data_IF_205748413738
#
_entry.id   IF_205748413738
#
_cell.length_a   1.000
_cell.length_b   1.000
_cell.length_c   1.000
_cell.angle_alpha   90.00
_cell.angle_beta   90.00
_cell.angle_gamma   90.00
#
_symmetry.space_group_name_H-M   'P 1'
#
loop_
_entity.id
_entity.type
_entity.pdbx_description
1 polymer ?
#
# COMPACT_ATOMS: atom_id res chain seq x y z
N UNK A 1 41.48 -4.22 25.37
CA UNK A 1 40.91 -3.64 24.30
C UNK A 1 40.61 -5.12 23.13
N UNK A 2 41.70 -6.15 23.75
CA UNK A 2 41.15 -6.88 22.64
C UNK A 2 40.43 -8.00 22.44
N UNK A 3 39.93 -8.13 23.57
CA UNK A 3 38.85 -9.54 24.10
C UNK A 3 37.39 -9.01 23.29
N UNK A 4 36.91 -7.86 23.09
CA UNK A 4 36.29 -7.18 22.84
C UNK A 4 36.12 -7.50 21.30
N UNK A 5 36.99 -6.78 20.74
CA UNK A 5 37.42 -6.86 19.05
C UNK A 5 37.37 -8.56 18.78
N UNK A 6 38.03 -9.19 19.60
CA UNK A 6 38.23 -10.91 19.48
C UNK A 6 36.82 -11.70 19.27
N UNK A 7 35.49 -11.40 20.23
CA UNK A 7 34.23 -11.81 20.16
C UNK A 7 33.49 -10.77 19.11
N UNK A 8 34.08 -10.01 18.62
CA UNK A 8 33.11 -9.24 17.40
C UNK A 8 33.38 -10.05 16.48
N UNK A 9 34.87 -10.23 15.99
CA UNK A 9 35.26 -10.63 14.89
C UNK A 9 34.56 -12.40 14.49
N UNK A 10 35.70 -12.83 15.63
CA UNK A 10 35.40 -14.87 15.83
C UNK A 10 33.40 -14.42 16.20
N UNK A 11 32.82 -13.84 16.62
CA UNK A 11 31.34 -14.39 16.76
C UNK A 11 30.58 -14.13 15.51
N UNK A 12 30.89 -12.83 14.41
CA UNK A 12 30.13 -12.92 13.28
C UNK A 12 30.85 -14.10 12.29
N UNK A 13 31.50 -14.16 12.65
CA UNK A 13 32.51 -15.39 11.75
C UNK A 13 31.42 -16.47 11.99
N UNK A 14 31.27 -17.02 13.68
CA UNK A 14 30.52 -18.39 13.89
C UNK A 14 29.08 -18.14 13.51
N UNK A 15 28.67 -16.88 13.38
CA UNK A 15 27.42 -16.90 12.90
C UNK A 15 27.37 -17.23 11.29
N UNK A 16 28.80 -17.01 10.36
CA UNK A 16 28.27 -17.42 9.44
C UNK A 16 28.74 -18.94 8.78
N UNK A 17 29.06 -19.33 10.31
CA UNK A 17 29.51 -20.81 10.08
C UNK A 17 28.12 -21.30 10.74
N UNK A 18 27.42 -21.00 11.61
CA UNK A 18 25.73 -21.69 12.12
C UNK A 18 25.10 -21.83 10.21
N UNK A 19 25.02 -21.03 10.08
CA UNK A 19 24.28 -20.55 9.01
C UNK A 19 24.64 -21.27 7.50
N UNK A 20 25.71 -21.75 7.45
CA UNK A 20 26.47 -22.48 6.10
C UNK A 20 25.54 -23.90 5.99
N UNK A 21 25.39 -24.84 6.75
CA UNK A 21 24.86 -25.74 6.86
C UNK A 21 23.33 -25.64 7.61
N UNK A 22 21.87 -24.95 7.17
CA UNK A 22 21.05 -24.99 8.22
C UNK A 22 20.03 -26.04 9.01
N UNK A 23 20.42 -27.67 7.92
CA UNK A 23 20.09 -28.59 7.69
C UNK A 23 20.66 -29.87 8.50
N UNK A 24 21.69 -29.18 9.92
CA UNK A 24 22.28 -30.46 10.39
C UNK A 24 21.53 -30.33 11.73
N UNK A 25 22.19 -30.65 12.78
CA UNK A 25 21.36 -31.14 14.14
C UNK A 25 22.11 -30.19 15.12
N UNK A 26 22.89 -29.06 15.05
CA UNK A 26 23.25 -27.77 15.71
C UNK A 26 21.45 -27.39 16.26
N UNK A 27 21.98 -26.57 17.27
CA UNK A 27 20.80 -26.19 18.39
C UNK A 27 19.97 -25.18 17.67
N UNK A 28 20.36 -24.40 16.78
CA UNK A 28 19.95 -23.09 15.74
C UNK A 28 19.27 -23.61 14.34
N UNK A 29 19.57 -25.05 13.59
CA UNK A 29 19.43 -25.91 12.40
C UNK A 29 17.57 -25.83 12.85
N UNK A 30 17.16 -26.29 11.61
CA UNK A 30 15.80 -25.97 10.88
C UNK A 30 15.40 -27.76 11.55
N UNK A 31 14.69 -27.58 12.45
CA UNK A 31 13.82 -28.74 12.98
C UNK A 31 13.08 -29.37 11.49
N UNK A 32 13.83 -30.16 10.38
CA UNK A 32 13.32 -30.89 9.68
C UNK A 32 12.40 -31.90 10.03
N UNK A 33 12.75 -33.19 10.85
CA UNK A 33 11.85 -34.06 11.27
C UNK A 33 10.12 -33.55 11.96
N UNK A 34 10.56 -32.83 12.42
CA UNK A 34 9.23 -31.73 12.86
C UNK A 34 8.10 -31.67 11.73
N UNK A 35 8.98 -30.71 10.43
CA UNK A 35 8.36 -30.11 9.68
C UNK A 35 7.61 -31.57 8.68
N UNK A 36 8.55 -32.71 8.80
CA UNK A 36 8.55 -33.85 8.08
C UNK A 36 6.83 -34.86 8.18
N UNK A 37 7.16 -34.58 9.75
CA UNK A 37 6.10 -35.36 10.12
C UNK A 37 4.55 -34.66 10.52
N UNK A 38 4.87 -33.01 10.76
CA UNK A 38 3.69 -32.61 10.69
C UNK A 38 3.17 -32.15 9.17
N UNK A 39 3.72 -32.40 8.12
CA UNK A 39 3.68 -32.06 6.72
C UNK A 39 2.56 -33.47 6.03
N UNK A 40 3.23 -34.64 6.53
CA UNK A 40 2.77 -35.89 6.40
C UNK A 40 1.37 -35.83 6.78
N UNK A 41 1.28 -35.67 8.27
CA UNK A 41 0.23 -35.99 8.90
C UNK A 41 -0.93 -34.84 8.71
N UNK A 42 -0.98 -33.54 8.50
CA UNK A 42 -1.55 -32.31 7.87
C UNK A 42 -2.32 -32.89 6.52
N UNK A 43 -1.12 -33.15 5.60
CA UNK A 43 -1.33 -33.66 4.13
C UNK A 43 -2.23 -35.21 4.12
N UNK A 44 -2.18 -35.70 4.98
CA UNK A 44 -2.87 -36.82 4.90
C UNK A 44 -4.30 -36.58 5.54
N UNK A 45 -4.64 -35.65 6.84
CA UNK A 45 -5.99 -35.22 7.45
C UNK A 45 -6.66 -34.60 5.88
N UNK A 46 -6.10 -33.53 5.37
CA UNK A 46 -6.77 -32.85 4.43
C UNK A 46 -7.46 -33.80 3.38
N UNK A 47 -6.58 -34.79 3.13
CA UNK A 47 -6.98 -35.78 1.43
C UNK A 47 -8.03 -36.77 2.16
N UNK A 48 -7.86 -37.64 3.11
CA UNK A 48 -8.68 -38.31 3.90
C UNK A 48 -9.81 -37.59 4.65
N UNK A 49 -9.86 -37.37 6.03
CA UNK A 49 -10.49 -36.74 7.01
C UNK A 49 -11.55 -35.96 6.50
N UNK A 50 -10.70 -35.00 6.09
CA UNK A 50 -11.31 -33.83 5.85
C UNK A 50 -12.07 -33.51 4.18
N UNK A 51 -11.66 -34.45 3.57
CA UNK A 51 -12.38 -34.84 2.23
C UNK A 51 -13.74 -34.53 2.30
N UNK A 52 -14.03 -33.61 1.14
CA UNK A 52 -15.39 -32.87 1.34
C UNK A 52 -16.48 -32.73 2.40
N UNK A 53 -15.34 -32.49 3.27
CA UNK A 53 -16.18 -31.68 5.04
C UNK A 53 -16.20 -30.59 4.36
N UNK A 54 -17.40 -30.02 4.25
CA UNK A 54 -17.29 -28.57 4.03
C UNK A 54 -18.37 -28.13 5.29
N UNK A 55 -18.25 -27.07 6.43
CA UNK A 55 -19.53 -26.89 7.30
C UNK A 55 -20.50 -26.00 6.14
N UNK A 56 -21.82 -25.54 7.20
CA UNK A 56 -22.73 -25.49 6.55
C UNK A 56 -23.17 -24.27 6.07
N UNK A 57 -23.17 -23.71 4.72
CA UNK A 57 -23.10 -22.22 4.35
C UNK A 57 -24.30 -21.53 5.70
N UNK A 58 -24.00 -20.53 6.04
CA UNK A 58 -24.72 -19.64 7.07
C UNK A 58 -24.56 -18.36 6.51
N UNK A 59 -25.36 -17.28 6.81
CA UNK A 59 -24.87 -16.06 6.71
C UNK A 59 -24.36 -15.58 8.09
N UNK A 60 -23.19 -14.84 7.78
CA UNK A 60 -22.14 -14.29 8.74
C UNK A 60 -22.88 -13.21 9.94
N UNK A 61 -22.20 -12.98 10.42
CA UNK A 61 -22.98 -11.80 11.91
C UNK A 61 -23.17 -10.33 11.04
N UNK A 62 -21.91 -10.52 10.16
CA UNK A 62 -21.88 -9.25 9.14
C UNK A 62 -22.70 -8.90 8.08
N UNK A 63 -23.26 -9.66 7.62
CA UNK A 63 -24.31 -10.10 5.79
C UNK A 63 -24.75 -8.80 5.73
N UNK A 64 -25.36 -8.01 6.59
CA UNK A 64 -26.33 -6.97 6.09
C UNK A 64 -25.46 -5.77 6.85
N UNK A 65 -24.40 -5.65 7.24
CA UNK A 65 -23.88 -4.50 8.13
C UNK A 65 -22.59 -4.08 7.61
N UNK A 66 -22.21 -2.36 7.88
CA UNK A 66 -20.81 -2.04 7.82
C UNK A 66 -19.64 -2.76 8.91
N UNK A 67 -18.67 -3.61 8.34
CA UNK A 67 -17.88 -4.43 9.40
C UNK A 67 -16.36 -3.30 9.82
N UNK A 68 -17.00 -3.36 11.19
CA UNK A 68 -16.03 -2.28 12.32
C UNK A 68 -15.36 -3.81 13.07
N UNK A 69 -14.51 -3.91 13.11
CA UNK A 69 -13.29 -4.93 13.69
C UNK A 69 -13.26 -4.75 15.00
N UNK A 70 -13.80 -5.50 16.02
CA UNK A 70 -13.33 -5.00 17.59
C UNK A 70 -12.30 -5.55 17.73
N UNK A 71 -11.52 -4.55 18.75
CA UNK A 71 -10.45 -4.45 19.22
C UNK A 71 -10.19 -4.94 20.89
N UNK A 72 -9.45 -5.49 21.16
CA UNK A 72 -9.22 -5.65 22.61
C UNK A 72 -9.09 -3.55 23.03
N UNK A 73 -9.12 -3.07 24.13
CA UNK A 73 -8.90 -2.02 25.20
C UNK A 73 -7.61 -1.86 24.65
N UNK A 74 -6.47 -2.74 24.87
CA UNK A 74 -5.37 -2.32 24.55
C UNK A 74 -4.84 -1.82 23.16
N UNK A 75 -5.18 -3.10 22.45
CA UNK A 75 -4.89 -2.71 20.80
C UNK A 75 -5.70 -1.94 20.36
N UNK A 76 -7.25 -1.01 21.02
CA UNK A 76 -7.94 -0.16 20.54
C UNK A 76 -7.41 1.25 20.85
N UNK A 77 -6.32 1.52 21.17
CA UNK A 77 -5.25 2.68 21.46
C UNK A 77 -4.06 2.73 20.42
N UNK A 78 -3.95 1.87 19.89
CA UNK A 78 -2.89 1.41 18.89
C UNK A 78 -2.96 2.59 17.26
N UNK A 79 -2.48 3.08 16.84
CA UNK A 79 -3.02 3.98 16.30
C UNK A 79 -2.88 3.45 14.79
N UNK A 80 -3.87 3.57 13.84
CA UNK A 80 -4.39 2.77 12.95
C UNK A 80 -3.72 3.97 11.72
N UNK A 81 -2.12 3.23 11.05
CA UNK A 81 -2.16 3.87 9.67
C UNK A 81 -2.45 3.41 8.31
N UNK A 82 -3.90 2.95 8.00
CA UNK A 82 -3.64 2.55 6.52
C UNK A 82 -2.89 2.81 5.85
N UNK A 83 -2.31 1.93 5.13
CA UNK A 83 -1.58 2.62 3.53
C UNK A 83 -2.59 3.44 2.41
N UNK A 84 -1.98 4.56 2.45
CA UNK A 84 -2.60 5.48 1.30
C UNK A 84 -1.16 5.58 0.67
N UNK A 85 -1.65 5.53 -0.74
CA UNK A 85 -0.91 5.86 -1.79
C UNK A 85 -0.24 7.10 -2.15
N UNK A 86 0.83 7.54 -2.39
CA UNK A 86 1.66 8.77 -2.44
C UNK A 86 0.88 9.67 -3.12
N UNK A 87 -0.14 9.42 -4.33
CA UNK A 87 -0.66 10.07 -5.00
C UNK A 87 -2.61 10.16 -4.59
N UNK A 88 -2.58 9.48 -3.94
CA UNK A 88 -4.28 9.33 -2.99
C UNK A 88 -5.38 10.53 -3.32
N UNK A 89 -4.26 11.86 -2.63
CA UNK A 89 -5.42 13.30 -2.37
C UNK A 89 -4.23 14.13 -3.46
N UNK A 90 -3.91 13.51 -4.49
CA UNK A 90 -3.61 14.33 -5.98
C UNK A 90 -4.82 14.94 -6.75
N UNK A 91 -5.05 16.41 -6.18
CA UNK A 91 -6.44 17.07 -7.02
C UNK A 91 -5.16 17.79 -7.96
N UNK A 92 -6.11 16.87 -8.77
CA UNK A 92 -5.57 17.79 -10.41
C UNK A 92 -6.46 19.26 -10.84
N UNK A 93 -5.35 20.34 -10.27
CA UNK A 93 -5.15 21.94 -11.03
C UNK A 93 -5.30 21.41 -12.02
N UNK A 94 -6.53 21.52 -12.47
CA UNK A 94 -7.02 21.15 -14.38
C UNK A 94 -6.58 23.33 -14.62
N UNK A 95 -5.40 23.52 -13.98
CA UNK A 95 -5.67 24.76 -15.26
C UNK A 95 -5.89 24.24 -16.42
N UNK A 96 -6.89 24.99 -16.97
CA UNK A 96 -7.49 24.82 -18.58
C UNK A 96 -6.55 25.55 -19.63
N UNK A 97 -5.07 26.16 -19.15
CA UNK A 97 -3.88 26.17 -20.29
C UNK A 97 -2.42 25.83 -19.69
N UNK A 98 -2.34 24.83 -20.61
CA UNK A 98 -1.12 23.77 -20.80
C UNK A 98 -0.22 24.93 -21.30
N UNK A 99 0.72 25.52 -21.17
CA UNK A 99 2.28 26.08 -21.32
C UNK A 99 2.96 25.07 -22.13
N UNK A 100 2.37 24.53 -23.65
CA UNK A 100 3.33 23.53 -24.27
C UNK A 100 4.99 24.17 -24.78
N UNK A 101 6.11 23.82 -24.20
CA UNK A 101 7.33 23.71 -24.72
C UNK A 101 7.87 22.92 -25.73
N UNK A 102 8.81 23.82 -26.22
CA UNK A 102 9.72 22.59 -27.07
C UNK A 102 10.40 21.79 -26.34
N UNK A 103 11.09 20.44 -26.48
CA UNK A 103 11.89 19.83 -26.11
C UNK A 103 13.30 20.91 -26.01
N UNK A 104 13.57 21.11 -24.80
CA UNK A 104 15.53 21.67 -25.09
C UNK A 104 16.43 20.92 -25.20
N UNK A 105 17.08 20.81 -25.86
CA UNK A 105 18.53 19.70 -26.01
C UNK A 105 19.78 20.48 -24.99
N UNK A 106 20.40 20.03 -24.96
CA UNK A 106 21.87 20.26 -24.65
C UNK A 106 22.09 21.43 -24.03
N UNK A 107 22.24 22.22 -25.48
CA UNK A 107 23.15 23.49 -26.00
C UNK A 107 22.00 24.54 -25.56
N UNK A 108 20.74 23.90 -25.53
CA UNK A 108 19.55 25.42 -25.41
C UNK A 108 19.23 25.12 -23.36
N UNK A 109 19.83 24.33 -22.82
CA UNK A 109 19.96 24.02 -21.29
C UNK A 109 21.08 25.00 -20.83
N UNK A 110 22.02 24.86 -21.22
CA UNK A 110 23.49 25.80 -20.84
C UNK A 110 23.05 27.02 -20.84
N UNK A 111 22.29 27.82 -22.15
CA UNK A 111 21.89 29.01 -22.75
C UNK A 111 20.81 29.54 -21.92
N UNK A 112 20.13 28.69 -21.52
CA UNK A 112 19.15 28.92 -20.08
C UNK A 112 19.13 29.54 -18.49
N UNK A 113 19.85 28.50 -18.16
CA UNK A 113 20.48 28.76 -16.87
C UNK A 113 21.25 29.84 -17.18
N UNK A 114 22.16 30.48 -18.09
CA UNK A 114 23.07 31.54 -18.14
C UNK A 114 22.54 32.89 -18.52
N UNK A 115 21.14 32.52 -18.53
CA UNK A 115 20.15 33.90 -18.87
C UNK A 115 19.02 34.14 -17.83
N UNK A 116 19.07 33.29 -16.56
CA UNK A 116 18.68 33.55 -15.33
C UNK A 116 16.78 32.94 -15.37
N UNK A 117 17.10 31.94 -15.87
CA UNK A 117 15.62 31.13 -16.43
C UNK A 117 14.76 31.73 -17.18
N UNK A 118 15.18 33.01 -18.18
CA UNK A 118 14.69 33.92 -18.68
C UNK A 118 14.33 32.91 -19.89
N UNK A 119 13.03 32.73 -20.26
CA UNK A 119 12.85 32.18 -21.45
C UNK A 119 12.52 32.63 -22.46
N UNK A 120 13.31 32.67 -23.57
CA UNK A 120 13.00 33.38 -24.67
C UNK A 120 11.70 33.40 -25.10
N UNK A 121 10.78 34.19 -25.40
CA UNK A 121 9.28 34.59 -25.97
C UNK A 121 8.77 34.22 -27.39
N UNK A 122 10.01 33.51 -27.81
CA UNK A 122 9.83 32.58 -29.72
C UNK A 122 9.22 31.54 -29.65
N UNK A 123 8.91 30.77 -28.38
CA UNK A 123 8.56 29.04 -28.88
C UNK A 123 7.38 28.80 -28.30
N UNK A 124 6.77 29.28 -26.95
CA UNK A 124 5.93 28.75 -26.27
C UNK A 124 4.71 28.75 -26.84
N UNK A 125 3.67 27.69 -26.96
CA UNK A 125 2.64 28.24 -27.40
C UNK A 125 1.40 27.58 -25.96
N UNK A 126 0.63 28.99 -26.00
CA UNK A 126 -0.50 28.47 -24.59
C UNK A 126 -1.64 27.38 -25.13
N UNK A 127 -1.59 26.20 -24.85
CA UNK A 127 -3.14 25.93 -25.31
C UNK A 127 -4.43 25.80 -24.45
N UNK A 128 -5.63 26.32 -24.89
CA UNK A 128 -6.64 25.76 -23.97
C UNK A 128 -7.33 24.60 -23.65
N UNK A 129 -7.29 23.80 -23.04
CA UNK A 129 -7.41 22.04 -23.55
C UNK A 129 -9.20 21.75 -22.57
N UNK A 130 -10.18 21.93 -23.73
CA UNK A 130 -11.65 22.04 -23.60
C UNK A 130 -11.79 20.69 -23.31
N UNK A 131 -11.55 20.31 -22.07
CA UNK A 131 -11.94 19.18 -21.63
C UNK A 131 -13.81 18.52 -21.30
N UNK A 132 -14.11 18.20 -22.08
CA UNK A 132 -15.03 17.63 -22.43
C UNK A 132 -15.80 16.32 -22.11
N UNK A 133 -14.94 15.64 -21.10
CA UNK A 133 -15.23 14.63 -20.42
C UNK A 133 -14.51 14.77 -19.47
N UNK A 134 -15.63 14.83 -18.05
CA UNK A 134 -15.47 14.41 -16.48
C UNK A 134 -13.91 13.51 -16.23
N UNK A 135 -13.45 13.65 -15.68
CA UNK A 135 -12.27 13.13 -14.75
C UNK A 135 -13.06 12.14 -14.28
N UNK A 136 -13.11 10.67 -14.39
CA UNK A 136 -14.04 9.88 -13.26
C UNK A 136 -13.41 10.47 -12.14
N UNK A 137 -14.21 10.84 -11.14
CA UNK A 137 -13.93 10.89 -10.23
C UNK A 137 -13.78 10.04 -8.99
N UNK A 138 -12.71 10.33 -8.46
CA UNK A 138 -12.02 9.53 -7.57
C UNK A 138 -13.40 8.33 -6.59
N UNK A 139 -13.44 6.94 -6.58
CA UNK A 139 -14.22 6.65 -5.53
C UNK A 139 -14.72 7.45 -3.73
N UNK A 140 -13.78 8.25 -3.40
CA UNK A 140 -13.56 9.14 -2.24
C UNK A 140 -14.32 9.87 -2.60
N UNK A 141 -14.41 10.74 -3.53
CA UNK A 141 -15.40 12.03 -4.11
C UNK A 141 -16.80 11.48 -3.93
N UNK A 142 -17.22 10.13 -4.24
CA UNK A 142 -18.71 9.62 -4.55
C UNK A 142 -19.29 9.49 -2.96
N UNK A 143 -18.44 8.85 -2.26
CA UNK A 143 -18.73 9.26 -0.95
C UNK A 143 -19.65 10.08 0.01
N UNK A 144 -18.89 11.08 -0.31
CA UNK A 144 -19.11 12.60 0.22
C UNK A 144 -20.55 13.20 -0.69
N UNK A 145 -20.92 13.19 -1.69
CA UNK A 145 -22.03 13.31 -2.36
C UNK A 145 -22.77 12.68 -1.91
N UNK A 146 -22.65 11.09 -1.10
CA UNK A 146 -24.13 10.28 -1.17
C UNK A 146 -24.59 10.59 0.31
N UNK A 147 -23.25 11.07 0.76
CA UNK A 147 -23.85 12.01 2.48
C UNK A 147 -24.15 12.73 2.63
N UNK A 148 -24.22 13.74 1.87
CA UNK A 148 -24.75 15.18 1.59
C UNK A 148 -25.85 15.18 0.71
N UNK A 149 -26.29 14.08 -0.12
CA UNK A 149 -27.98 14.10 -0.33
C UNK A 149 -28.98 13.24 0.46
N UNK A 150 -27.64 12.57 1.69
CA UNK A 150 -29.20 12.04 2.25
C UNK A 150 -29.19 12.72 3.71
N UNK A 151 -28.10 13.80 4.07
CA UNK A 151 -28.60 14.90 4.86
C UNK A 151 -29.18 15.77 3.91
N UNK A 152 -29.58 16.44 2.77
CA UNK A 152 -30.36 17.37 2.50
C UNK A 152 -31.79 16.65 2.19
N UNK A 153 -32.12 15.00 2.11
CA UNK A 153 -33.17 14.84 1.60
C UNK A 153 -33.44 14.46 3.29
N UNK A 154 -33.14 14.09 4.14
CA UNK A 154 -33.96 14.09 6.07
C UNK A 154 -34.05 15.85 6.42
N UNK A 155 -33.64 16.93 5.43
CA UNK A 155 -34.16 18.05 6.18
C UNK A 155 -35.58 18.58 5.55
N UNK A 156 -36.06 17.94 3.92
CA UNK A 156 -36.84 18.50 3.03
C UNK A 156 -38.40 17.29 4.13
N UNK A 157 -38.12 16.48 4.84
CA UNK A 157 -39.58 15.81 5.05
C UNK A 157 -39.93 16.18 6.54
N UNK A 158 -39.09 17.37 6.89
CA UNK A 158 -39.87 17.91 8.18
C UNK A 158 -40.33 19.15 8.38
N UNK A 159 -41.64 19.46 7.32
CA UNK A 159 -42.44 20.30 6.96
C UNK A 159 -43.82 20.19 6.51
N UNK A 160 -44.39 19.23 7.23
CA UNK A 160 -45.87 19.50 7.45
C UNK A 160 -46.40 18.37 8.51
#
# INVERSE_FOLDING_TARGET
MSILQFIFVVGWMKVAESMINPLGEDDDDFECNFLLDRNLSVGLAIVDDCYNQIPALEKDMFWCSDVEPLYSVDTAMIPKNPQIGSVANYDVKTDDEVMMMPHMDDVDMYDFESTNHLIPRKTFSVISIGRTFGSRASLASRKKSMMFDQLMRGKVSRKQ
#
